data_IF_118983305411
#
_entry.id   IF_118983305411
#
_cell.length_a   1.000
_cell.length_b   1.000
_cell.length_c   1.000
_cell.angle_alpha   90.00
_cell.angle_beta   90.00
_cell.angle_gamma   90.00
#
_symmetry.space_group_name_H-M   'P 1'
#
loop_
_entity.id
_entity.type
_entity.pdbx_description
1 polymer ?
#
# COMPACT_ATOMS: atom_id res chain seq x y z
N UNK A 1 -3.47 -18.92 -10.87
CA UNK A 1 -2.88 -18.83 -12.13
C UNK A 1 -2.52 -20.46 -12.04
N UNK A 2 -2.35 -21.04 -13.20
CA UNK A 2 -1.99 -22.44 -13.61
C UNK A 2 0.27 -22.42 -14.14
N UNK A 3 0.75 -23.16 -13.95
CA UNK A 3 2.06 -23.33 -14.77
C UNK A 3 2.36 -24.39 -14.82
N UNK A 4 3.06 -24.87 -15.75
CA UNK A 4 3.44 -25.92 -16.37
C UNK A 4 5.05 -26.09 -16.39
N UNK A 5 5.35 -27.12 -15.74
CA UNK A 5 6.91 -27.32 -14.75
C UNK A 5 7.81 -27.78 -16.41
N UNK A 6 8.75 -26.78 -16.57
CA UNK A 6 9.94 -26.90 -17.48
C UNK A 6 11.08 -28.17 -17.75
N UNK A 7 11.60 -28.50 -18.16
CA UNK A 7 13.32 -29.06 -17.72
C UNK A 7 13.75 -27.69 -17.12
N UNK A 8 14.69 -28.36 -15.99
CA UNK A 8 15.31 -27.85 -15.07
C UNK A 8 14.64 -26.81 -14.18
N UNK A 9 13.16 -26.80 -14.07
CA UNK A 9 12.17 -26.39 -12.80
C UNK A 9 13.05 -26.96 -11.58
N UNK A 10 12.57 -26.43 -10.84
CA UNK A 10 12.61 -26.66 -9.01
C UNK A 10 11.19 -25.80 -8.64
N UNK A 11 10.78 -26.29 -7.73
CA UNK A 11 9.61 -25.65 -6.76
C UNK A 11 10.36 -24.53 -6.09
N UNK A 12 11.86 -24.50 -5.75
CA UNK A 12 12.51 -23.20 -5.66
C UNK A 12 12.79 -22.12 -6.38
N UNK A 13 13.20 -21.87 -7.65
CA UNK A 13 13.06 -21.58 -9.04
C UNK A 13 10.99 -21.34 -9.41
N UNK A 14 10.56 -21.89 -9.07
CA UNK A 14 9.22 -21.53 -9.76
C UNK A 14 8.48 -20.24 -8.38
N UNK A 15 8.96 -21.12 -7.42
CA UNK A 15 8.32 -20.17 -6.05
C UNK A 15 9.09 -18.72 -6.23
N UNK A 16 10.52 -18.38 -6.63
CA UNK A 16 11.70 -17.49 -6.67
C UNK A 16 10.23 -16.65 -7.79
N UNK A 17 10.43 -17.29 -8.54
CA UNK A 17 9.82 -16.38 -9.86
C UNK A 17 8.75 -16.01 -10.14
N UNK A 18 7.98 -16.62 -9.08
CA UNK A 18 6.06 -16.27 -8.73
C UNK A 18 6.28 -14.95 -7.33
N UNK A 19 6.84 -15.46 -6.78
CA UNK A 19 6.86 -14.61 -5.28
C UNK A 19 6.33 -15.44 -4.43
N UNK A 20 6.39 -16.65 -4.67
CA UNK A 20 5.76 -17.97 -3.28
C UNK A 20 6.64 -18.38 -2.69
N UNK A 21 6.57 -18.87 -1.68
CA UNK A 21 7.09 -20.06 -1.36
C UNK A 21 6.77 -21.57 -1.81
N UNK A 22 7.85 -22.49 -1.52
CA UNK A 22 7.80 -23.83 -2.06
C UNK A 22 6.92 -24.56 -0.91
N UNK A 23 6.57 -24.05 0.37
CA UNK A 23 5.78 -24.52 1.23
C UNK A 23 4.18 -24.51 0.92
N UNK A 24 4.30 -23.39 0.22
CA UNK A 24 2.57 -22.45 -0.20
C UNK A 24 2.53 -23.24 -1.37
N UNK A 25 3.07 -23.53 -2.51
CA UNK A 25 3.52 -24.82 -3.86
C UNK A 25 2.97 -26.05 -2.80
N UNK A 26 3.37 -26.57 -1.95
CA UNK A 26 2.87 -27.52 -1.95
C UNK A 26 1.66 -27.82 -1.36
N UNK A 27 1.06 -26.73 -0.73
CA UNK A 27 -0.05 -26.73 0.37
C UNK A 27 -1.01 -26.81 -1.04
N UNK A 28 -1.08 -25.56 -2.29
CA UNK A 28 -1.67 -25.38 -2.93
C UNK A 28 -1.51 -26.83 -3.96
N UNK A 29 -1.06 -27.47 -4.26
CA UNK A 29 -0.76 -28.53 -5.41
C UNK A 29 -0.87 -30.25 -4.94
N UNK A 30 -0.77 -29.99 -3.22
CA UNK A 30 -0.64 -31.47 -2.36
C UNK A 30 0.46 -32.40 -2.74
N UNK A 31 1.29 -31.05 -3.02
CA UNK A 31 2.77 -31.85 -3.22
C UNK A 31 3.47 -32.32 -1.67
N UNK A 32 3.75 -33.69 -1.11
CA UNK A 32 4.29 -34.01 -0.25
C UNK A 32 5.99 -33.79 -0.32
N UNK A 33 6.81 -34.29 -1.17
CA UNK A 33 8.13 -34.36 -1.74
C UNK A 33 8.04 -32.84 -2.72
N UNK A 34 9.05 -32.01 -1.82
CA UNK A 34 9.35 -30.66 -2.67
C UNK A 34 10.20 -30.87 -4.12
N UNK A 35 11.25 -32.31 -4.21
CA UNK A 35 12.56 -32.32 -4.72
C UNK A 35 11.41 -32.95 -5.81
N UNK A 36 10.48 -33.63 -5.56
CA UNK A 36 9.82 -34.84 -7.12
C UNK A 36 8.82 -33.97 -7.36
N UNK A 37 9.10 -33.19 -8.84
CA UNK A 37 7.80 -32.47 -9.57
C UNK A 37 8.27 -33.37 -11.33
N UNK A 38 7.53 -33.42 -12.21
CA UNK A 38 7.65 -33.75 -13.24
C UNK A 38 7.67 -32.71 -14.27
N UNK A 39 8.22 -32.43 -15.34
CA UNK A 39 7.99 -31.87 -16.55
C UNK A 39 7.30 -32.27 -17.12
N UNK A 40 6.40 -30.77 -17.76
CA UNK A 40 4.64 -31.08 -17.94
C UNK A 40 3.69 -31.43 -16.60
N UNK A 41 3.97 -31.41 -15.60
CA UNK A 41 3.25 -31.03 -14.54
C UNK A 41 2.24 -29.93 -14.17
N UNK A 42 1.30 -29.72 -13.95
CA UNK A 42 0.15 -28.08 -14.06
C UNK A 42 0.24 -28.03 -12.68
N UNK A 43 1.34 -26.64 -11.98
CA UNK A 43 1.33 -26.12 -10.96
C UNK A 43 0.19 -25.18 -10.48
N UNK A 44 -1.16 -25.17 -9.81
CA UNK A 44 -1.68 -24.10 -9.42
C UNK A 44 -0.55 -23.05 -8.39
N UNK A 45 -0.68 -22.54 -8.99
CA UNK A 45 0.10 -20.90 -8.21
C UNK A 45 -0.66 -19.94 -7.57
N UNK A 46 -1.20 -20.18 -6.06
CA UNK A 46 -2.18 -19.13 -6.08
C UNK A 46 -1.33 -17.56 -5.70
N UNK A 47 -1.18 -16.73 -6.20
CA UNK A 47 -0.31 -15.35 -5.85
C UNK A 47 -1.48 -14.79 -5.46
N UNK A 48 -1.60 -14.66 -4.03
CA UNK A 48 -2.14 -13.89 -3.29
C UNK A 48 -1.62 -12.34 -3.88
N UNK A 49 -2.41 -11.90 -4.43
CA UNK A 49 -1.86 -10.27 -4.83
C UNK A 49 -0.95 -10.06 -3.65
N UNK A 50 0.21 -9.63 -4.20
CA UNK A 50 0.91 -8.53 -3.04
C UNK A 50 -0.05 -7.17 -2.69
N UNK A 51 -1.08 -7.19 -2.81
CA UNK A 51 -2.31 -6.63 -1.90
C UNK A 51 -2.00 -7.03 -0.38
N UNK A 52 -1.10 -7.64 -0.21
CA UNK A 52 -0.90 -7.65 1.21
C UNK A 52 -0.63 -6.37 2.33
N UNK A 53 -2.10 -5.97 2.48
CA UNK A 53 -2.26 -5.14 3.94
C UNK A 53 -1.92 -3.99 2.85
N UNK A 54 -2.40 -3.56 1.88
CA UNK A 54 -2.36 -1.98 1.58
C UNK A 54 -3.21 -1.38 2.48
N UNK A 55 -2.55 -1.01 3.82
CA UNK A 55 -3.53 -0.46 4.81
C UNK A 55 -4.35 0.46 4.22
N UNK A 56 -5.01 0.67 3.86
CA UNK A 56 -6.03 1.58 3.39
C UNK A 56 -6.64 2.30 4.64
N UNK A 57 -6.75 3.76 4.03
CA UNK A 57 -7.71 3.96 5.30
C UNK A 57 -9.16 4.03 5.10
N UNK A 58 -9.93 3.33 5.95
CA UNK A 58 -11.22 3.15 5.32
C UNK A 58 -11.85 4.81 6.09
N UNK A 59 -13.55 4.86 5.31
CA UNK A 59 -14.07 5.73 5.98
C UNK A 59 -14.36 5.92 7.40
N UNK A 60 -14.85 4.87 7.79
CA UNK A 60 -15.52 4.31 9.35
C UNK A 60 -13.90 5.07 10.07
N UNK A 61 -12.97 4.42 9.79
CA UNK A 61 -11.63 4.58 10.47
C UNK A 61 -11.04 6.06 10.93
N UNK A 62 -11.59 6.77 10.06
CA UNK A 62 -11.41 8.64 10.04
C UNK A 62 -12.58 8.85 10.57
N UNK A 63 -13.92 8.03 10.18
CA UNK A 63 -14.95 9.03 11.27
C UNK A 63 -14.49 8.32 13.36
N UNK A 64 -13.80 7.08 13.02
CA UNK A 64 -13.43 7.10 14.63
C UNK A 64 -13.07 7.70 15.56
N UNK A 65 -12.38 8.73 14.56
CA UNK A 65 -11.17 9.61 15.16
C UNK A 65 -11.63 11.00 14.72
N UNK A 66 -12.79 10.99 14.97
CA UNK A 66 -13.69 12.40 14.71
C UNK A 66 -13.25 13.10 13.15
N UNK A 67 -13.12 12.67 12.11
CA UNK A 67 -13.17 13.45 11.17
C UNK A 67 -14.52 13.80 10.82
N UNK A 68 -15.04 14.36 9.77
CA UNK A 68 -16.46 14.71 9.74
C UNK A 68 -15.96 15.68 8.47
N UNK A 69 -16.94 15.92 7.92
CA UNK A 69 -17.41 16.72 6.27
C UNK A 69 -16.33 16.26 5.37
N UNK A 70 -16.08 15.10 5.05
CA UNK A 70 -15.02 14.86 4.17
C UNK A 70 -15.52 14.56 3.00
N UNK A 71 -15.46 13.59 1.64
CA UNK A 71 -15.32 13.50 0.53
C UNK A 71 -14.72 11.91 0.17
N UNK A 72 -15.12 11.09 -0.11
CA UNK A 72 -14.51 10.02 -1.16
C UNK A 72 -12.67 10.15 -1.81
N UNK A 73 -12.99 11.56 -2.44
CA UNK A 73 -11.51 11.69 -2.56
C UNK A 73 -10.60 12.36 -1.83
N UNK A 74 -11.42 12.55 -0.62
CA UNK A 74 -9.75 12.92 0.62
C UNK A 74 -9.27 11.49 0.60
N UNK A 75 -10.30 10.75 0.61
CA UNK A 75 -9.83 9.19 1.25
C UNK A 75 -8.88 8.42 0.12
N UNK A 76 -9.49 8.98 -0.92
CA UNK A 76 -8.38 8.62 -2.19
C UNK A 76 -7.27 9.21 -2.21
N UNK A 77 -7.17 10.21 -2.08
CA UNK A 77 -5.78 11.02 -1.94
C UNK A 77 -4.81 10.49 -1.11
N UNK A 78 -5.32 10.79 0.13
CA UNK A 78 -4.68 9.68 1.49
C UNK A 78 -4.41 8.88 0.87
N UNK A 79 -5.47 8.07 0.58
CA UNK A 79 -4.63 6.31 -0.35
C UNK A 79 -3.91 6.31 -0.97
N UNK A 80 -3.77 7.14 -1.94
CA UNK A 80 -2.90 7.36 -2.72
C UNK A 80 -1.42 7.93 -2.31
N UNK A 81 -0.96 9.07 -1.21
CA UNK A 81 -0.77 9.50 -0.56
C UNK A 81 0.60 8.13 -0.01
N UNK A 82 -0.53 7.55 0.74
CA UNK A 82 0.66 6.54 1.80
C UNK A 82 1.43 5.02 0.61
N UNK A 83 0.58 5.40 -0.68
CA UNK A 83 1.04 4.43 -1.50
C UNK A 83 2.52 4.90 -2.14
N UNK A 84 2.10 6.02 -2.77
CA UNK A 84 3.30 6.66 -3.66
C UNK A 84 4.69 6.83 -2.51
N UNK A 85 4.40 7.35 -1.52
CA UNK A 85 5.52 7.49 -0.19
C UNK A 85 5.74 5.98 0.02
N UNK A 86 4.73 4.93 0.41
CA UNK A 86 5.03 3.88 0.72
C UNK A 86 5.01 3.95 2.48
N UNK A 87 4.03 4.63 2.72
CA UNK A 87 3.89 4.29 4.11
C UNK A 87 3.33 3.38 4.93
N UNK A 88 4.28 2.05 4.82
CA UNK A 88 3.16 0.92 5.10
C UNK A 88 3.44 0.17 6.17
N UNK A 89 3.99 0.73 7.57
CA UNK A 89 4.20 0.26 8.27
C UNK A 89 3.32 1.41 9.72
N UNK A 90 2.74 0.60 10.30
CA UNK A 90 1.30 0.98 11.07
C UNK A 90 1.38 2.33 11.98
N UNK A 91 2.35 2.58 12.76
CA UNK A 91 3.63 3.49 13.33
C UNK A 91 3.28 4.77 12.47
N UNK A 92 4.22 4.74 11.50
CA UNK A 92 3.86 5.82 9.91
C UNK A 92 2.69 5.96 9.52
N UNK A 93 1.79 5.00 9.20
CA UNK A 93 0.23 5.43 9.24
C UNK A 93 -0.36 6.14 10.16
N UNK A 94 0.16 5.75 11.22
CA UNK A 94 -0.76 6.64 12.77
C UNK A 94 -0.01 8.18 12.84
N UNK A 95 1.40 8.29 12.50
CA UNK A 95 2.05 9.54 12.92
C UNK A 95 1.38 10.42 11.66
N UNK A 96 1.42 9.62 10.00
CA UNK A 96 0.35 10.57 8.99
C UNK A 96 -0.81 11.24 9.60
N UNK A 97 -1.86 10.16 9.53
CA UNK A 97 -3.01 10.16 9.82
C UNK A 97 -2.82 11.77 10.63
N UNK A 98 -2.37 11.18 12.22
CA UNK A 98 -2.41 12.39 13.26
C UNK A 98 -2.26 13.47 12.73
N UNK A 99 -0.53 14.29 11.88
CA UNK A 99 -0.65 15.41 11.34
C UNK A 99 -1.29 15.79 10.55
N UNK A 100 -2.11 14.88 10.10
CA UNK A 100 -3.37 15.53 8.53
C UNK A 100 -4.44 15.91 9.43
N UNK A 101 -4.78 14.92 10.80
CA UNK A 101 -5.40 15.38 11.97
C UNK A 101 -5.25 16.71 12.20
N UNK A 102 -4.07 17.08 12.72
CA UNK A 102 -3.95 18.47 13.63
C UNK A 102 -4.01 19.58 12.81
N UNK A 103 -3.51 19.11 11.74
CA UNK A 103 -3.34 20.36 10.97
C UNK A 103 -4.41 20.64 10.27
N UNK A 104 -5.50 19.96 9.76
CA UNK A 104 -6.91 20.43 8.96
C UNK A 104 -8.02 20.02 10.18
N UNK A 105 -7.79 20.24 11.17
CA UNK A 105 -8.82 19.99 12.57
C UNK A 105 -9.86 19.08 12.41
N UNK A 106 -9.46 17.45 12.04
CA UNK A 106 -9.86 16.33 11.59
C UNK A 106 -10.82 16.64 10.26
N UNK A 107 -10.21 17.33 8.95
CA UNK A 107 -10.80 17.48 7.73
C UNK A 107 -11.77 18.75 7.45
N UNK A 108 -11.64 19.02 9.00
CA UNK A 108 -12.96 20.53 9.22
C UNK A 108 -12.43 21.63 8.41
N UNK A 109 -10.71 22.34 8.06
CA UNK A 109 -10.31 22.89 7.53
C UNK A 109 -9.37 22.75 6.63
N UNK A 110 -9.55 23.19 5.55
CA UNK A 110 -8.71 22.57 4.27
C UNK A 110 -8.45 23.27 2.73
N UNK A 111 -9.19 24.53 3.95
CA UNK A 111 -8.38 25.33 2.78
C UNK A 111 -7.83 26.28 3.12
N UNK A 112 -7.09 27.27 3.04
CA UNK A 112 -6.29 28.31 4.00
C UNK A 112 -7.55 29.76 3.82
N UNK A 113 -7.73 29.83 5.34
CA UNK A 113 -8.91 31.13 4.54
C UNK A 113 -8.39 32.34 4.89
N UNK A 114 -6.51 32.31 5.03
CA UNK A 114 -5.70 33.60 4.97
C UNK A 114 -5.21 33.47 3.14
N UNK A 115 -4.73 34.67 2.61
CA UNK A 115 -4.11 34.77 1.45
C UNK A 115 -3.20 34.55 1.93
N UNK A 116 -2.13 33.38 1.18
CA UNK A 116 -0.90 33.56 0.97
C UNK A 116 0.06 34.27 0.88
N UNK A 117 -0.36 35.79 0.64
CA UNK A 117 0.28 37.23 0.44
C UNK A 117 0.91 37.77 1.60
N UNK A 118 0.59 37.28 2.66
CA UNK A 118 1.35 37.59 3.62
C UNK A 118 3.03 36.81 3.84
N UNK A 119 3.13 35.84 3.21
CA UNK A 119 3.70 35.01 3.27
C UNK A 119 4.97 35.01 1.63
N UNK A 120 4.23 35.36 0.65
CA UNK A 120 5.22 35.86 -0.66
C UNK A 120 6.14 36.58 -0.14
N UNK A 121 7.72 35.85 -0.43
CA UNK A 121 8.91 36.70 -0.61
C UNK A 121 9.42 36.46 0.42
N UNK A 122 9.01 36.09 1.45
CA UNK A 122 9.70 35.46 2.80
C UNK A 122 10.69 34.17 2.44
N UNK A 123 12.27 34.56 1.94
CA UNK A 123 13.31 33.84 2.64
C UNK A 123 13.64 33.18 3.34
N UNK A 124 12.87 33.12 4.53
CA UNK A 124 13.57 32.39 5.73
C UNK A 124 11.91 31.42 5.89
N UNK A 125 11.24 31.57 5.29
CA UNK A 125 10.21 30.08 5.20
C UNK A 125 10.41 29.57 3.88
N UNK A 126 11.29 29.63 3.25
CA UNK A 126 11.81 28.93 2.16
C UNK A 126 10.35 29.01 1.07
N UNK A 127 9.27 29.85 1.30
CA UNK A 127 8.50 30.36 0.57
C UNK A 127 9.20 31.63 -0.86
N UNK A 128 10.00 31.25 -1.82
CA UNK A 128 11.08 31.96 -2.41
C UNK A 128 10.03 32.16 -4.14
N UNK A 129 9.82 31.43 -4.71
CA UNK A 129 8.76 31.76 -6.30
C UNK A 129 7.41 31.17 -6.09
N UNK A 130 6.68 32.26 -6.07
CA UNK A 130 5.16 32.16 -6.91
C UNK A 130 5.39 32.38 -8.04
N UNK A 131 5.84 31.24 -9.36
CA UNK A 131 5.49 32.49 -10.52
C UNK A 131 4.07 32.46 -10.96
#
# INVERSE_FOLDING_TARGET
MKYVVKSGDSLSRIGEKFGVSVSQLQQWNGIKNPDFILVGQELMIMKESNDTLTRKITRSQLEAIGWSNFSEQIINDLNQCINVYRITELNLLQHFISQCSHESGCGKWRIELASGEAYEGRSDLGNVLAL
#
